data_IF_109480304336
#
_entry.id   IF_109480304336
#
_cell.length_a   1.000
_cell.length_b   1.000
_cell.length_c   1.000
_cell.angle_alpha   90.00
_cell.angle_beta   90.00
_cell.angle_gamma   90.00
#
_symmetry.space_group_name_H-M   'P 1'
#
loop_
_entity.id
_entity.type
_entity.pdbx_description
1 polymer ?
#
# COMPACT_ATOMS: atom_id res chain seq x y z
N UNK A 1 0.95 5.47 -21.37
CA UNK A 1 1.85 5.40 -20.31
C UNK A 1 1.21 4.39 -19.31
N UNK A 2 2.08 3.59 -18.76
CA UNK A 2 1.66 2.71 -17.98
C UNK A 2 1.28 3.33 -16.49
N UNK A 3 0.32 2.75 -16.02
CA UNK A 3 -0.01 3.32 -14.68
C UNK A 3 1.13 3.10 -13.60
N UNK A 4 1.93 4.03 -12.43
CA UNK A 4 2.51 3.73 -11.76
C UNK A 4 2.08 3.05 -11.00
N UNK A 5 0.93 2.95 -10.33
CA UNK A 5 0.50 2.01 -9.68
C UNK A 5 -0.45 0.86 -10.10
N UNK A 6 -0.84 -0.28 -9.70
CA UNK A 6 -2.23 -1.22 -10.17
C UNK A 6 -2.46 -2.33 -9.13
N UNK A 7 -3.37 -2.84 -9.39
CA UNK A 7 -3.64 -3.61 -8.28
C UNK A 7 -2.78 -4.77 -8.52
N UNK A 8 -2.24 -5.38 -7.53
CA UNK A 8 -1.14 -7.00 -7.21
C UNK A 8 0.12 -5.82 -7.40
N UNK A 9 0.20 -4.92 -7.45
CA UNK A 9 1.62 -3.97 -7.52
C UNK A 9 2.26 -4.19 -5.77
N UNK A 10 3.53 -4.33 -5.80
CA UNK A 10 4.25 -4.61 -4.46
C UNK A 10 4.67 -3.75 -4.47
N UNK A 11 4.31 -2.85 -3.11
CA UNK A 11 4.92 -1.81 -3.15
C UNK A 11 5.19 -1.71 -1.23
N UNK A 12 6.40 -0.63 -1.05
CA UNK A 12 6.93 -0.42 0.42
C UNK A 12 6.17 0.94 0.23
N UNK A 13 5.60 1.24 2.17
CA UNK A 13 4.80 2.50 2.51
C UNK A 13 5.99 3.31 3.09
N UNK A 14 6.46 4.28 2.69
CA UNK A 14 7.43 5.31 3.24
C UNK A 14 6.45 6.58 3.71
N UNK A 15 7.23 7.57 4.62
CA UNK A 15 6.79 8.79 5.15
C UNK A 15 5.21 9.00 5.54
N UNK A 16 4.44 7.58 5.96
CA UNK A 16 3.09 7.37 6.80
C UNK A 16 2.96 7.48 7.93
N UNK A 17 2.97 8.20 8.63
CA UNK A 17 2.84 8.42 10.33
C UNK A 17 1.63 7.50 10.72
N UNK A 18 2.04 6.39 11.74
CA UNK A 18 1.48 4.93 12.28
C UNK A 18 2.07 3.90 12.61
N UNK A 19 3.22 4.02 11.82
CA UNK A 19 4.16 2.57 12.24
C UNK A 19 4.17 1.32 10.86
N UNK A 20 3.25 2.06 9.90
CA UNK A 20 3.42 1.13 8.67
C UNK A 20 4.51 1.80 7.62
N UNK A 21 5.77 2.52 8.13
CA UNK A 21 6.49 3.03 7.50
C UNK A 21 7.85 1.83 7.10
N UNK A 22 8.32 1.69 6.22
CA UNK A 22 8.77 0.69 5.95
C UNK A 22 8.53 -0.75 5.70
N UNK A 23 6.85 -1.42 5.59
CA UNK A 23 6.21 -1.84 5.52
C UNK A 23 6.13 -2.78 4.14
N UNK A 24 5.89 -3.70 3.77
CA UNK A 24 6.01 -4.04 2.27
C UNK A 24 4.59 -4.48 2.24
N UNK A 25 4.04 -4.49 0.92
CA UNK A 25 2.46 -4.78 0.94
C UNK A 25 2.29 -5.28 -0.58
N UNK A 26 0.82 -5.48 -0.84
CA UNK A 26 0.77 -5.37 -1.92
C UNK A 26 -0.91 -4.61 -2.52
N UNK A 27 -0.39 -3.85 -3.04
CA UNK A 27 -1.68 -3.20 -3.52
C UNK A 27 -3.16 -3.69 -3.98
N UNK A 28 -4.11 -3.81 -3.48
CA UNK A 28 -5.70 -3.72 -3.90
C UNK A 28 -6.04 -2.59 -4.24
N UNK A 29 -7.22 -2.53 -4.86
CA UNK A 29 -8.03 -1.34 -5.62
C UNK A 29 -8.97 -1.52 -4.45
N UNK A 30 -8.75 -0.16 -4.02
CA UNK A 30 -10.05 0.67 -2.80
C UNK A 30 -10.44 1.87 -3.62
N UNK A 31 -12.04 2.17 -3.97
CA UNK A 31 -12.35 2.99 -4.16
C UNK A 31 -12.42 3.66 -5.34
N UNK A 32 -13.06 4.59 -5.35
CA UNK A 32 -12.84 5.19 -7.19
C UNK A 32 -11.21 5.69 -7.13
N UNK A 33 -11.13 5.79 -8.01
CA UNK A 33 -9.49 6.17 -8.24
C UNK A 33 -8.69 7.68 -8.44
N UNK A 34 -10.38 8.69 -8.17
CA UNK A 34 -10.07 10.08 -7.83
C UNK A 34 -9.28 10.31 -6.41
N UNK A 35 -9.25 9.55 -5.57
CA UNK A 35 -8.65 10.11 -4.16
C UNK A 35 -7.18 9.63 -4.51
N UNK A 36 -6.41 9.44 -5.66
CA UNK A 36 -5.11 8.71 -5.44
C UNK A 36 -4.34 7.89 -3.92
N UNK A 37 -5.49 7.18 -3.46
CA UNK A 37 -5.15 6.17 -2.43
C UNK A 37 -5.40 4.78 -2.72
N UNK A 38 -4.76 3.91 -1.72
CA UNK A 38 -4.09 2.48 -2.60
C UNK A 38 -4.61 2.02 -1.12
N UNK A 39 -5.31 1.02 -1.15
CA UNK A 39 -5.40 -0.28 0.11
C UNK A 39 -4.12 -1.15 -0.02
N UNK A 40 -3.34 -1.10 1.10
CA UNK A 40 -2.14 -1.60 1.35
C UNK A 40 -2.49 -2.51 1.92
N UNK A 41 -2.26 -4.58 1.62
CA UNK A 41 -2.33 -5.61 1.90
C UNK A 41 -1.10 -5.83 2.22
N UNK A 42 -0.85 -6.24 4.15
CA UNK A 42 0.13 -6.78 4.40
C UNK A 42 0.18 -7.59 5.51
N UNK A 43 1.56 -8.68 5.39
CA UNK A 43 1.42 -9.42 6.58
C UNK A 43 2.26 -9.09 7.68
N UNK A 44 2.17 -9.29 9.00
CA UNK A 44 2.45 -8.93 9.98
C UNK A 44 3.65 -9.76 10.15
N UNK A 45 4.54 -9.41 10.65
CA UNK A 45 6.10 -10.14 10.72
C UNK A 45 6.14 -11.28 11.46
N UNK A 46 4.91 -11.32 12.57
CA UNK A 46 4.93 -12.36 14.07
C UNK A 46 3.61 -13.51 13.65
N UNK A 47 3.27 -13.29 11.88
CA UNK A 47 2.12 -14.79 11.83
C UNK A 47 1.24 -14.00 12.90
N UNK A 48 -0.04 -13.21 11.74
CA UNK A 48 -1.25 -12.72 12.00
C UNK A 48 -2.31 -12.89 11.08
N UNK A 49 -3.38 -12.01 11.14
CA UNK A 49 -4.27 -11.64 9.84
C UNK A 49 -3.59 -10.72 8.90
N UNK A 50 -3.95 -10.81 7.86
CA UNK A 50 -3.58 -9.96 7.23
C UNK A 50 -4.03 -8.26 7.54
N UNK A 51 -2.68 -7.62 8.00
CA UNK A 51 -3.09 -6.17 7.92
C UNK A 51 -3.79 -5.31 6.65
N UNK A 52 -4.16 -4.44 6.86
CA UNK A 52 -4.79 -3.30 5.39
C UNK A 52 -4.54 -2.25 6.25
N UNK A 53 -4.26 -1.27 5.34
CA UNK A 53 -3.95 0.28 5.31
C UNK A 53 -4.25 1.37 4.36
N UNK A 54 -5.03 2.06 4.27
CA UNK A 54 -4.86 3.03 3.12
C UNK A 54 -4.31 4.24 3.11
N UNK A 55 -3.48 3.70 2.11
CA UNK A 55 -2.13 4.88 1.95
C UNK A 55 -2.11 5.94 0.68
N UNK A 56 -2.56 7.15 0.96
CA UNK A 56 -1.95 7.84 -0.30
C UNK A 56 -0.73 7.57 -1.65
N UNK A 57 -1.08 7.36 -2.69
CA UNK A 57 0.07 7.27 -3.56
C UNK A 57 1.37 8.19 -3.60
N UNK A 58 1.36 9.26 -2.74
CA UNK A 58 2.84 10.01 -2.70
C UNK A 58 3.96 9.24 -1.08
N UNK A 59 3.05 8.44 -0.56
CA UNK A 59 3.13 7.50 0.55
C UNK A 59 3.47 6.10 -0.01
N UNK A 60 3.63 6.18 -1.30
CA UNK A 60 4.19 4.60 -1.78
C UNK A 60 5.06 4.66 -2.68
N UNK A 61 6.20 3.77 -2.70
CA UNK A 61 7.06 3.35 -3.00
C UNK A 61 6.93 1.99 -4.46
N UNK A 62 6.82 1.96 -5.29
CA UNK A 62 6.87 0.30 -6.16
C UNK A 62 8.57 -0.38 -5.77
N UNK A 63 8.42 -1.48 -5.74
CA UNK A 63 9.44 -2.41 -5.48
C UNK A 63 9.71 -3.44 -6.65
#
# INVERSE_FOLDING_TARGET
>A
MKPKFFDGCKVKIQNFDRGYDGRIGILQAFGPKTNKEWKVVFEWPLGGLAGHVIVPEDNLLVL
#
